data_IF_842061068327
#
_entry.id   IF_842061068327
#
_cell.length_a   1.000
_cell.length_b   1.000
_cell.length_c   1.000
_cell.angle_alpha   90.00
_cell.angle_beta   90.00
_cell.angle_gamma   90.00
#
_symmetry.space_group_name_H-M   'P 1'
#
loop_
_entity.id
_entity.type
_entity.pdbx_description
1 polymer ?
#
# COMPACT_ATOMS: atom_id res chain seq x y z
N UNK A 1 -7.00 -21.58 -7.05
CA UNK A 1 -5.60 -20.92 -7.03
C UNK A 1 -5.35 -19.70 -6.37
N UNK A 2 -3.98 -19.59 -5.42
CA UNK A 2 -3.76 -18.04 -4.66
C UNK A 2 -2.40 -18.11 -5.22
N UNK A 3 -1.87 -16.57 -5.85
CA UNK A 3 -0.81 -15.99 -6.34
C UNK A 3 0.03 -15.22 -5.35
N UNK A 4 0.50 -15.25 -4.74
CA UNK A 4 1.70 -14.79 -3.79
C UNK A 4 2.68 -13.93 -4.65
N UNK A 5 2.57 -12.40 -4.44
CA UNK A 5 3.15 -11.02 -4.83
C UNK A 5 4.03 -10.54 -3.98
N UNK A 6 5.17 -10.10 -3.73
CA UNK A 6 6.07 -9.58 -2.81
C UNK A 6 5.64 -7.86 -2.68
N UNK A 7 5.41 -7.40 -1.70
CA UNK A 7 5.36 -6.05 -1.40
C UNK A 7 6.56 -5.44 -2.60
N UNK A 8 6.39 -3.87 -2.67
CA UNK A 8 7.59 -3.08 -3.15
C UNK A 8 7.57 -2.59 -2.57
N UNK A 9 8.89 -1.26 -1.98
CA UNK A 9 9.23 -0.30 -1.58
C UNK A 9 8.47 0.43 -1.97
N UNK A 10 8.40 1.05 -3.40
CA UNK A 10 7.93 2.24 -4.79
C UNK A 10 6.58 1.73 -4.48
N UNK A 11 6.20 2.91 -4.84
CA UNK A 11 4.32 2.92 -4.70
C UNK A 11 3.99 4.49 -5.61
N UNK A 12 3.36 3.86 -6.97
CA UNK A 12 2.05 4.59 -7.28
C UNK A 12 1.19 6.31 -7.04
N UNK A 13 1.39 7.18 -6.79
CA UNK A 13 0.52 8.27 -6.41
C UNK A 13 -0.57 8.00 -7.40
N UNK A 14 -1.79 8.92 -6.31
CA UNK A 14 -3.35 8.91 -7.12
C UNK A 14 -4.03 7.84 -6.15
N UNK A 15 -5.36 7.77 -7.08
CA UNK A 15 -6.33 6.72 -6.02
C UNK A 15 -7.76 7.90 -6.44
N UNK A 16 -8.25 7.51 -5.62
CA UNK A 16 -9.73 7.41 -5.75
C UNK A 16 -9.88 8.19 -3.82
N UNK A 17 -10.60 9.18 -3.92
CA UNK A 17 -11.45 9.34 -2.69
C UNK A 17 -12.35 8.76 -2.18
N UNK A 18 -11.69 7.91 -1.50
CA UNK A 18 -12.97 6.74 -0.74
C UNK A 18 -12.94 6.89 1.07
N UNK A 19 -13.88 6.36 1.60
CA UNK A 19 -14.10 5.84 2.94
C UNK A 19 -12.35 4.66 3.11
N UNK A 20 -11.69 4.62 4.01
CA UNK A 20 -11.00 3.20 4.04
C UNK A 20 -11.75 2.33 5.06
N UNK A 21 -12.62 1.42 4.68
CA UNK A 21 -13.52 0.41 5.26
C UNK A 21 -13.02 -0.76 5.14
N UNK A 22 -13.39 -1.58 6.34
CA UNK A 22 -12.89 -2.95 6.95
C UNK A 22 -13.70 -4.26 5.62
N UNK A 23 -14.97 -3.82 4.95
CA UNK A 23 -15.05 -4.29 3.85
C UNK A 23 -14.37 -4.49 2.37
N UNK A 24 -13.43 -3.15 2.48
CA UNK A 24 -12.24 -3.37 1.62
C UNK A 24 -11.76 -4.46 1.47
N UNK A 25 -11.28 -5.15 2.70
CA UNK A 25 -9.90 -5.92 3.05
C UNK A 25 -10.74 -7.19 3.38
N UNK A 26 -9.62 -8.16 2.05
CA UNK A 26 -10.04 -9.83 2.40
C UNK A 26 -9.93 -10.15 3.69
N UNK A 27 -9.51 -9.64 4.99
CA UNK A 27 -9.59 -10.56 6.17
C UNK A 27 -9.88 -9.45 6.79
N UNK A 28 -11.73 -8.35 7.00
CA UNK A 28 -12.39 -7.75 7.64
C UNK A 28 -11.94 -7.62 9.35
N UNK A 29 -12.12 -8.60 10.05
CA UNK A 29 -11.59 -8.99 11.23
C UNK A 29 -10.14 -8.53 11.75
N UNK A 30 -9.10 -8.43 10.65
CA UNK A 30 -7.71 -7.70 11.08
C UNK A 30 -7.65 -6.01 11.15
N UNK A 31 -8.79 -5.45 10.62
CA UNK A 31 -9.19 -4.02 10.34
C UNK A 31 -8.64 -3.42 11.71
N UNK A 32 -9.63 -3.50 12.46
CA UNK A 32 -9.12 -2.51 14.06
C UNK A 32 -7.39 -2.67 14.27
N UNK A 33 -6.76 -3.67 13.90
CA UNK A 33 -5.49 -4.10 13.88
C UNK A 33 -4.53 -3.44 13.12
N UNK A 34 -5.14 -3.27 11.90
CA UNK A 34 -4.75 -2.50 10.96
C UNK A 34 -4.32 -1.30 11.51
N UNK A 35 -5.86 -0.52 11.10
CA UNK A 35 -5.94 0.67 11.84
C UNK A 35 -5.02 1.47 13.56
N UNK A 36 -4.82 0.78 13.70
CA UNK A 36 -3.94 0.64 15.31
C UNK A 36 -2.51 0.55 14.67
N UNK A 37 -1.60 -0.17 13.67
CA UNK A 37 -0.75 0.02 13.37
C UNK A 37 -0.39 1.33 12.10
N UNK A 38 -1.43 1.70 11.46
CA UNK A 38 -1.63 3.00 10.74
C UNK A 38 -1.69 4.06 11.35
N UNK A 39 -2.17 4.02 12.37
CA UNK A 39 -1.79 5.00 13.18
C UNK A 39 -1.02 5.68 13.93
N UNK A 40 0.55 4.51 14.75
CA UNK A 40 0.96 4.42 15.35
C UNK A 40 2.25 5.13 14.34
N UNK A 41 2.33 4.30 13.05
CA UNK A 41 2.99 4.58 11.84
C UNK A 41 3.23 6.15 11.20
N UNK A 42 2.16 6.55 11.24
CA UNK A 42 1.27 7.84 11.05
C UNK A 42 1.80 9.35 11.91
N UNK A 43 1.56 8.70 13.27
CA UNK A 43 2.23 9.47 14.51
C UNK A 43 3.25 9.84 14.28
N UNK A 44 4.36 8.70 14.50
CA UNK A 44 5.54 8.15 13.95
C UNK A 44 6.08 9.29 12.92
N UNK A 45 5.79 9.20 11.71
CA UNK A 45 5.83 10.19 10.66
C UNK A 45 5.79 11.86 11.23
N UNK A 46 4.84 11.96 11.65
CA UNK A 46 4.91 13.55 12.09
C UNK A 46 5.28 13.77 12.96
N UNK A 47 5.91 13.10 14.17
CA UNK A 47 6.56 13.53 15.61
C UNK A 47 8.43 13.26 15.26
N UNK A 48 8.48 12.36 14.57
CA UNK A 48 9.84 11.66 14.32
C UNK A 48 11.17 12.67 14.21
N UNK A 49 12.13 12.79 14.36
CA UNK A 49 13.01 13.65 14.25
C UNK A 49 13.79 13.11 12.81
N UNK A 50 14.64 14.06 12.11
CA UNK A 50 15.30 13.86 11.43
C UNK A 50 15.86 12.28 11.37
N UNK A 51 17.14 12.24 12.79
CA UNK A 51 17.91 10.60 12.25
C UNK A 51 16.62 9.53 12.46
N UNK A 52 15.78 9.54 13.67
CA UNK A 52 14.90 8.73 13.25
C UNK A 52 13.89 8.21 11.92
N UNK A 53 13.62 9.34 11.12
CA UNK A 53 13.24 8.85 9.54
C UNK A 53 14.03 8.15 8.94
N UNK A 54 15.70 9.02 8.86
CA UNK A 54 16.64 8.44 8.13
C UNK A 54 17.18 7.36 8.49
N UNK A 55 16.83 6.73 9.77
CA UNK A 55 16.69 5.14 10.37
C UNK A 55 15.59 4.34 9.35
N UNK A 56 14.36 5.11 9.66
CA UNK A 56 13.23 4.21 9.16
C UNK A 56 12.95 4.35 7.69
N UNK A 57 13.47 5.01 7.06
CA UNK A 57 13.60 5.14 5.53
C UNK A 57 14.78 4.66 4.79
N UNK A 58 15.67 4.27 5.40
CA UNK A 58 16.86 3.65 5.33
C UNK A 58 18.03 4.84 4.31
N UNK A 59 17.54 5.81 4.05
CA UNK A 59 18.40 6.71 3.32
C UNK A 59 18.79 7.93 4.33
N UNK A 60 19.75 8.85 3.70
CA UNK A 60 20.11 10.37 4.36
C UNK A 60 19.57 11.46 3.08
N UNK A 61 19.04 11.21 1.78
CA UNK A 61 18.18 12.08 1.34
C UNK A 61 16.86 12.53 1.73
N UNK A 62 17.38 14.04 2.02
CA UNK A 62 15.94 14.53 2.81
C UNK A 62 14.74 15.07 1.66
N UNK A 63 15.00 14.75 0.02
CA UNK A 63 13.79 14.65 -0.69
C UNK A 63 13.16 13.53 -0.66
N UNK A 64 13.80 12.47 -0.81
CA UNK A 64 12.87 11.39 -0.28
C UNK A 64 12.54 11.11 1.29
N UNK A 65 13.34 11.53 2.15
CA UNK A 65 12.60 11.76 3.54
C UNK A 65 11.15 12.49 3.45
N UNK A 66 10.70 13.37 2.84
CA UNK A 66 9.75 14.24 3.00
C UNK A 66 8.53 13.76 1.91
N UNK A 67 9.54 13.20 0.79
CA UNK A 67 8.16 12.59 0.00
C UNK A 67 7.20 11.58 0.71
N UNK A 68 8.00 10.62 1.90
CA UNK A 68 7.37 9.33 2.60
C UNK A 68 7.14 10.21 4.40
N UNK A 69 7.34 11.34 4.22
CA UNK A 69 6.97 11.79 6.01
C UNK A 69 5.58 12.30 5.49
N UNK A 70 4.46 12.44 4.78
CA UNK A 70 3.37 12.77 4.47
C UNK A 70 2.35 12.07 5.81
N UNK A 71 1.57 13.05 5.66
CA UNK A 71 -0.01 12.44 6.33
C UNK A 71 -0.34 11.53 5.58
N UNK A 72 -0.65 9.88 5.65
CA UNK A 72 -0.72 8.68 5.25
C UNK A 72 -2.80 9.07 4.82
N UNK A 73 -3.10 9.48 5.94
CA UNK A 73 -4.66 9.63 5.40
C UNK A 73 -5.16 10.45 4.42
N UNK A 74 -4.35 11.30 4.06
CA UNK A 74 -4.55 12.79 3.20
C UNK A 74 -4.00 11.74 1.33
N UNK A 75 -3.42 10.62 1.50
CA UNK A 75 -3.40 9.97 0.33
C UNK A 75 -4.51 9.54 -0.35
N UNK A 76 -5.22 9.58 -1.42
CA UNK A 76 -6.24 8.81 -1.77
C UNK A 76 -6.30 7.32 -1.66
N UNK A 77 -7.15 6.42 -2.02
CA UNK A 77 -6.80 4.77 -1.81
C UNK A 77 -7.05 4.55 -3.38
N UNK A 78 -5.85 3.40 -3.70
CA UNK A 78 -6.23 2.71 -4.97
C UNK A 78 -5.90 1.10 -4.55
N UNK A 79 -6.29 0.38 -5.52
CA UNK A 79 -6.15 -0.94 -5.66
C UNK A 79 -4.66 -1.62 -5.38
N UNK A 80 -4.52 -2.32 -4.34
CA UNK A 80 -3.20 -3.02 -4.01
C UNK A 80 -2.52 -3.16 -5.11
N UNK A 81 -3.07 -3.90 -6.70
CA UNK A 81 -1.99 -4.22 -7.13
C UNK A 81 -1.64 -3.00 -8.06
N UNK A 82 -2.80 -1.89 -8.15
CA UNK A 82 -2.15 -1.11 -9.34
C UNK A 82 -1.00 -0.19 -8.25
N UNK A 83 -1.73 0.17 -6.78
CA UNK A 83 -0.46 0.71 -5.54
C UNK A 83 1.15 0.58 -5.40
N UNK A 84 1.69 -1.00 -5.63
CA UNK A 84 2.88 -0.92 -5.77
C UNK A 84 3.70 -1.09 -6.96
N UNK A 85 4.57 -0.52 -7.38
CA UNK A 85 5.33 -0.73 -8.67
C UNK A 85 6.80 -1.51 -8.16
N UNK A 86 7.40 -1.26 -9.44
CA UNK A 86 8.17 -2.18 -10.05
C UNK A 86 8.51 -3.56 -10.68
N UNK A 87 9.61 -4.37 -11.06
CA UNK A 87 9.87 -5.30 -12.16
C UNK A 87 8.19 -6.02 -12.15
N UNK A 88 7.83 -6.89 -11.20
CA UNK A 88 7.08 -7.81 -10.94
C UNK A 88 5.54 -7.03 -11.92
N UNK A 89 5.19 -5.52 -11.18
CA UNK A 89 4.22 -5.20 -11.08
C UNK A 89 4.32 -4.87 -12.94
N UNK A 90 5.76 -4.31 -12.91
CA UNK A 90 5.72 -3.13 -14.32
C UNK A 90 5.23 -4.47 -15.65
N UNK A 91 6.19 -6.00 -15.49
CA UNK A 91 5.51 -6.73 -16.12
C UNK A 91 4.25 -7.24 -16.02
N UNK A 92 3.31 -7.33 -14.78
CA UNK A 92 1.78 -7.76 -15.32
C UNK A 92 1.55 -6.86 -15.64
N UNK A 93 1.80 -5.58 -16.12
CA UNK A 93 0.86 -4.58 -16.73
C UNK A 93 -0.76 -4.54 -16.43
N UNK A 94 -0.78 -4.64 -15.27
CA UNK A 94 -2.07 -5.12 -15.06
C UNK A 94 -3.45 -4.03 -15.49
N UNK A 95 -3.06 -2.80 -15.74
CA UNK A 95 -3.73 -1.92 -16.46
C UNK A 95 -3.99 -2.20 -17.83
N UNK A 96 -3.07 -2.50 -18.68
CA UNK A 96 -2.98 -2.91 -20.00
C UNK A 96 -4.05 -4.24 -20.12
N UNK A 97 -4.07 -5.26 -19.29
CA UNK A 97 -4.87 -6.62 -19.00
C UNK A 97 -6.49 -6.42 -19.73
N UNK A 98 -6.79 -7.24 -20.30
CA UNK A 98 -8.41 -7.76 -20.43
C UNK A 98 -9.29 -7.35 -19.33
N UNK A 99 -10.46 -7.35 -18.66
CA UNK A 99 -11.00 -7.10 -18.38
C UNK A 99 -11.74 -8.71 -17.02
N UNK A 100 -11.85 -9.87 -17.84
CA UNK A 100 -11.47 -10.69 -17.77
C UNK A 100 -10.11 -11.40 -16.96
N UNK A 101 -9.02 -10.89 -17.37
CA UNK A 101 -7.68 -11.17 -16.57
C UNK A 101 -7.05 -10.25 -15.42
N UNK A 102 -8.03 -9.06 -15.45
CA UNK A 102 -7.93 -8.07 -14.46
C UNK A 102 -8.87 -8.81 -13.57
N UNK A 103 -10.30 -9.82 -13.31
CA UNK A 103 -10.59 -9.62 -12.62
C UNK A 103 -10.29 -11.30 -11.69
N UNK A 104 -9.52 -12.17 -12.95
CA UNK A 104 -8.57 -13.30 -12.42
C UNK A 104 -7.80 -12.66 -11.37
N UNK A 105 -7.12 -11.78 -11.39
CA UNK A 105 -6.05 -11.16 -10.91
C UNK A 105 -6.49 -10.49 -9.89
N UNK A 106 -7.64 -10.07 -9.15
CA UNK A 106 -8.68 -8.81 -8.31
C UNK A 106 -8.90 -10.38 -7.47
N UNK A 107 -9.41 -11.55 -8.07
CA UNK A 107 -9.86 -12.50 -7.07
C UNK A 107 -8.43 -13.85 -6.89
N UNK A 108 -7.77 -13.65 -7.24
CA UNK A 108 -6.32 -14.57 -7.13
C UNK A 108 -5.29 -13.99 -6.54
N UNK A 109 -4.88 -12.80 -6.45
CA UNK A 109 -3.56 -12.25 -6.35
C UNK A 109 -3.77 -11.87 -4.67
N UNK A 110 -3.07 -12.32 -4.10
CA UNK A 110 -2.94 -11.65 -2.99
C UNK A 110 -0.92 -11.09 -2.53
N UNK A 111 -0.88 -9.96 -1.65
CA UNK A 111 0.14 -8.81 -1.81
C UNK A 111 0.44 -8.71 -0.76
N UNK A 112 1.97 -9.06 0.01
CA UNK A 112 2.01 -8.81 1.40
C UNK A 112 2.35 -7.26 1.14
N UNK A 113 2.13 -6.77 2.51
CA UNK A 113 2.72 -5.44 3.03
C UNK A 113 2.75 -5.14 4.35
N UNK A 114 3.89 -4.92 4.66
CA UNK A 114 5.24 -4.68 5.88
C UNK A 114 3.27 -3.69 6.50
N UNK A 115 2.96 -2.80 6.46
CA UNK A 115 2.02 -1.81 7.51
C UNK A 115 0.97 -2.18 7.44
N UNK A 116 0.03 -3.25 6.07
CA UNK A 116 -1.04 -3.43 6.01
C UNK A 116 -1.24 -4.97 6.30
N UNK A 117 -0.17 -5.73 6.36
CA UNK A 117 -0.16 -7.20 6.32
C UNK A 117 -0.86 -7.36 4.78
N UNK A 118 -1.14 -9.14 4.94
CA UNK A 118 -1.74 -9.23 2.97
C UNK A 118 -2.84 -8.41 3.25
N UNK A 119 -2.74 -8.18 1.67
CA UNK A 119 -3.92 -7.41 0.69
C UNK A 119 -4.32 -8.15 -0.15
N UNK A 120 -5.78 -8.45 -0.64
CA UNK A 120 -6.28 -8.74 -2.03
C UNK A 120 -5.42 -7.96 -2.59
N UNK A 121 -5.51 -8.24 -4.19
CA UNK A 121 -5.22 -7.34 -5.24
C UNK A 121 -5.99 -6.53 -5.57
N UNK A 122 -7.56 -6.55 -5.24
CA UNK A 122 -8.13 -5.51 -5.53
C UNK A 122 -8.70 -4.51 -3.76
N UNK A 123 -7.78 -5.27 -2.63
CA UNK A 123 -8.05 -4.35 -1.63
C UNK A 123 -7.79 -3.01 -1.64
N UNK A 124 -8.09 -1.77 -1.68
CA UNK A 124 -7.79 -0.31 -1.25
C UNK A 124 -6.94 -0.30 -0.06
N UNK A 125 -6.14 0.61 -0.72
CA UNK A 125 -4.62 1.21 0.31
C UNK A 125 -4.13 2.40 0.22
N UNK A 126 -3.19 3.14 1.44
CA UNK A 126 -2.79 4.28 1.09
C UNK A 126 -1.30 3.57 0.65
N UNK A 127 -1.05 5.20 0.13
CA UNK A 127 0.30 5.18 -0.24
C UNK A 127 1.11 5.20 1.31
#
# INVERSE_FOLDING_TARGET
MKILFSPSEAKNSGGVEKIFDQNSFIFPQLFNKRVEIINSYNEFLQTASTPQLEKLFGTKKSEVIEKYRQDIFKSPLLKAIQRYEGVAYDYLSYNNLEKSSQKYIDDNVLIFSNLFGVLKANDENYQ
#
